data_IF_809368504756
#
_entry.id   IF_809368504756
#
_cell.length_a   1.000
_cell.length_b   1.000
_cell.length_c   1.000
_cell.angle_alpha   90.00
_cell.angle_beta   90.00
_cell.angle_gamma   90.00
#
_symmetry.space_group_name_H-M   'P 1'
#
loop_
_entity.id
_entity.type
_entity.pdbx_description
1 polymer ?
#
# COMPACT_ATOMS: atom_id res chain seq x y z
N UNK A 1 16.06 -6.55 21.43
CA UNK A 1 15.02 -7.44 20.19
C UNK A 1 16.43 -8.29 20.28
N UNK A 2 16.38 -9.29 19.94
CA UNK A 2 17.74 -10.19 19.28
C UNK A 2 17.45 -10.29 17.49
N UNK A 3 18.74 -10.55 17.15
CA UNK A 3 18.72 -10.22 15.23
C UNK A 3 18.27 -11.19 14.56
N UNK A 4 17.96 -13.02 15.43
CA UNK A 4 17.14 -13.85 15.09
C UNK A 4 15.72 -13.21 14.65
N UNK A 5 14.86 -12.50 15.90
CA UNK A 5 13.49 -12.14 16.09
C UNK A 5 13.18 -11.12 15.31
N UNK A 6 14.16 -10.24 14.74
CA UNK A 6 14.31 -9.62 13.29
C UNK A 6 13.95 -9.51 12.50
N UNK A 7 15.03 -10.46 11.92
CA UNK A 7 14.89 -11.50 10.51
C UNK A 7 13.88 -11.87 10.36
N UNK A 8 13.09 -12.88 11.31
CA UNK A 8 11.72 -13.30 11.17
C UNK A 8 10.90 -12.27 11.10
N UNK A 9 10.87 -11.31 11.63
CA UNK A 9 9.20 -10.75 11.45
C UNK A 9 9.55 -10.03 10.74
N UNK A 10 10.85 -9.11 9.95
CA UNK A 10 11.04 -8.79 8.47
C UNK A 10 10.72 -9.48 7.48
N UNK A 11 11.28 -10.94 7.53
CA UNK A 11 11.05 -11.69 6.29
C UNK A 11 9.35 -11.87 6.10
N UNK A 12 8.98 -12.10 7.07
CA UNK A 12 7.00 -12.15 6.92
C UNK A 12 6.51 -11.08 6.55
N UNK A 13 7.21 -9.68 6.92
CA UNK A 13 6.64 -8.58 6.59
C UNK A 13 6.87 -8.33 5.04
N UNK A 14 7.95 -8.87 4.42
CA UNK A 14 7.95 -9.09 3.25
C UNK A 14 7.38 -9.85 2.15
N UNK A 15 7.40 -10.88 2.33
CA UNK A 15 6.64 -12.09 2.07
C UNK A 15 4.97 -11.87 1.74
N UNK A 16 4.73 -11.23 3.16
CA UNK A 16 3.05 -11.30 3.45
C UNK A 16 2.82 -9.81 2.33
N UNK A 17 3.70 -8.95 2.24
CA UNK A 17 3.22 -7.87 1.06
C UNK A 17 4.02 -8.11 -0.04
N UNK A 18 4.49 -9.25 -0.38
CA UNK A 18 4.79 -9.79 -1.81
C UNK A 18 3.56 -10.69 -2.59
N UNK A 19 3.04 -11.36 -1.52
CA UNK A 19 2.00 -12.09 -1.69
C UNK A 19 0.69 -11.50 -2.59
N UNK A 20 0.69 -10.05 -2.02
CA UNK A 20 -0.80 -8.70 -2.38
C UNK A 20 -0.59 -8.97 -3.85
N UNK A 21 0.80 -8.30 -4.44
CA UNK A 21 1.38 -7.76 -5.22
C UNK A 21 2.02 -8.66 -6.37
N UNK A 22 2.42 -10.16 -6.07
CA UNK A 22 2.58 -10.81 -6.48
C UNK A 22 1.88 -11.52 -7.98
N UNK A 23 0.83 -11.25 -8.44
CA UNK A 23 0.34 -11.40 -10.22
C UNK A 23 0.00 -9.99 -10.66
N UNK A 24 0.84 -9.23 -10.13
CA UNK A 24 0.85 -7.69 -10.96
C UNK A 24 1.41 -7.86 -11.99
N UNK A 25 2.82 -8.33 -12.01
CA UNK A 25 3.67 -8.27 -13.23
C UNK A 25 2.48 -9.70 -14.46
N UNK A 26 2.50 -10.27 -13.69
CA UNK A 26 1.80 -11.52 -14.80
C UNK A 26 0.52 -11.16 -15.24
N UNK A 27 -0.04 -10.12 -14.88
CA UNK A 27 -1.95 -10.25 -15.39
C UNK A 27 -1.72 -10.31 -17.13
N UNK A 28 -1.13 -10.09 -17.92
CA UNK A 28 -0.94 -10.35 -19.02
C UNK A 28 -1.28 -11.85 -19.55
N UNK A 29 0.08 -12.65 -18.71
CA UNK A 29 -0.16 -14.37 -18.89
C UNK A 29 -1.01 -14.39 -18.30
N UNK A 30 -1.42 -13.94 -16.75
CA UNK A 30 -2.73 -14.63 -16.57
C UNK A 30 -3.79 -14.57 -17.68
N UNK A 31 -3.99 -13.68 -18.01
CA UNK A 31 -5.04 -13.14 -19.24
C UNK A 31 -5.23 -14.48 -20.41
N UNK A 32 -4.08 -14.56 -20.70
CA UNK A 32 -3.95 -15.77 -21.91
C UNK A 32 -3.85 -16.88 -21.22
N UNK A 33 -3.53 -17.27 -20.33
CA UNK A 33 -3.74 -18.50 -19.25
C UNK A 33 -5.16 -19.11 -19.52
N UNK A 34 -5.65 -18.12 -18.86
CA UNK A 34 -7.46 -18.59 -18.55
C UNK A 34 -7.94 -17.82 -19.65
N UNK A 35 -8.02 -17.69 -20.44
CA UNK A 35 -8.87 -16.62 -21.70
C UNK A 35 -9.29 -15.62 -21.04
N UNK A 36 -8.61 -14.51 -20.48
CA UNK A 36 -9.76 -13.65 -19.98
C UNK A 36 -9.39 -12.42 -21.00
N UNK A 37 -10.20 -11.46 -20.52
CA UNK A 37 -10.41 -9.91 -21.00
C UNK A 37 -8.85 -9.70 -19.88
N UNK A 38 -8.59 -8.15 -20.37
CA UNK A 38 -7.37 -7.37 -19.56
C UNK A 38 -8.25 -6.60 -18.17
N UNK A 39 -9.70 -6.69 -18.42
CA UNK A 39 -10.11 -6.63 -17.63
C UNK A 39 -10.44 -7.09 -16.28
N UNK A 40 -11.10 -8.22 -17.19
CA UNK A 40 -11.20 -10.02 -15.98
C UNK A 40 -10.07 -10.14 -15.11
N UNK A 41 -8.55 -10.24 -15.89
CA UNK A 41 -7.63 -10.55 -15.67
C UNK A 41 -7.51 -9.59 -14.38
N UNK A 42 -7.54 -7.86 -14.59
CA UNK A 42 -7.04 -7.06 -13.43
C UNK A 42 -7.85 -7.43 -12.30
N UNK A 43 -8.77 -8.04 -11.71
CA UNK A 43 -9.49 -8.39 -11.03
C UNK A 43 -8.88 -8.94 -9.94
N UNK A 44 -7.60 -9.75 -10.13
CA UNK A 44 -6.77 -10.79 -9.02
C UNK A 44 -5.85 -9.45 -8.60
N UNK A 45 -5.92 -8.37 -8.73
CA UNK A 45 -5.69 -7.70 -8.12
C UNK A 45 -7.20 -6.78 -7.31
N UNK A 46 -7.63 -6.46 -7.42
CA UNK A 46 -8.89 -5.83 -7.29
C UNK A 46 -9.91 -6.79 -5.95
N UNK A 47 -9.66 -8.15 -6.16
CA UNK A 47 -10.40 -9.06 -5.27
C UNK A 47 -9.38 -9.34 -3.62
N UNK A 48 -8.03 -8.59 -3.74
CA UNK A 48 -7.14 -8.68 -2.66
C UNK A 48 -7.29 -7.19 -1.91
N UNK A 49 -7.32 -6.42 -2.78
CA UNK A 49 -7.41 -4.91 -2.68
C UNK A 49 -8.58 -4.67 -1.49
N UNK A 50 -9.32 -4.97 -2.32
CA UNK A 50 -11.14 -4.48 -1.17
C UNK A 50 -11.34 -5.11 -0.40
N UNK A 51 -11.06 -6.02 0.26
CA UNK A 51 -10.78 -6.80 1.10
C UNK A 51 -9.98 -6.67 2.33
N UNK A 52 -8.56 -6.21 1.83
CA UNK A 52 -7.39 -5.32 2.56
C UNK A 52 -8.00 -3.87 2.85
N UNK A 53 -8.70 -3.17 1.98
CA UNK A 53 -9.45 -1.81 2.81
C UNK A 53 -10.72 -1.95 3.74
N UNK A 54 -11.08 -2.60 3.90
CA UNK A 54 -12.43 -3.48 4.50
C UNK A 54 -12.28 -3.80 5.39
N UNK A 55 -11.33 -5.45 5.73
CA UNK A 55 -10.61 -6.15 6.93
C UNK A 55 -10.36 -5.64 8.14
N UNK A 56 -9.72 -4.36 8.36
CA UNK A 56 -9.48 -3.05 9.39
C UNK A 56 -9.99 -2.66 9.86
N UNK A 57 -11.56 -2.41 9.16
CA UNK A 57 -12.64 -1.81 10.05
C UNK A 57 -13.40 -3.00 10.86
N UNK A 58 -13.10 -3.81 10.25
CA UNK A 58 -13.96 -4.77 11.44
C UNK A 58 -13.05 -5.86 12.23
N UNK A 59 -11.53 -5.58 11.90
CA UNK A 59 -10.39 -6.57 13.02
C UNK A 59 -10.34 -5.70 13.85
N UNK A 60 -10.69 -4.06 13.62
CA UNK A 60 -10.13 -3.12 14.80
C UNK A 60 -10.88 -3.96 16.22
N UNK A 61 -12.18 -4.45 15.94
CA UNK A 61 -12.95 -4.97 16.97
C UNK A 61 -12.15 -6.42 18.34
N UNK A 62 -11.40 -6.79 17.07
CA UNK A 62 -10.70 -7.95 17.63
C UNK A 62 -9.40 -8.83 17.91
N UNK A 63 -8.63 -7.85 17.05
CA UNK A 63 -7.14 -8.18 16.96
C UNK A 63 -6.43 -7.34 17.67
N UNK A 64 -6.98 -6.38 18.63
CA UNK A 64 -6.22 -6.04 19.98
C UNK A 64 -6.27 -7.17 21.27
N UNK A 65 -7.16 -8.13 21.27
CA UNK A 65 -7.37 -8.84 22.39
C UNK A 65 -6.58 -9.79 21.98
N UNK A 66 -5.88 -10.80 20.80
CA UNK A 66 -5.37 -11.55 20.70
C UNK A 66 -3.78 -10.87 20.85
N UNK A 67 -3.11 -12.36 21.32
CA UNK A 67 -1.65 -11.87 21.46
C UNK A 67 -0.57 -11.91 19.88
N UNK A 68 0.26 -11.13 19.92
CA UNK A 68 0.40 -10.88 18.73
C UNK A 68 1.42 -12.02 17.69
N UNK A 69 2.11 -12.61 18.51
CA UNK A 69 2.89 -13.95 17.76
C UNK A 69 1.71 -14.98 17.50
N UNK A 70 0.45 -15.47 18.44
CA UNK A 70 -0.11 -16.45 17.63
C UNK A 70 -1.26 -15.90 16.29
N UNK A 71 -0.81 -14.70 16.47
CA UNK A 71 -2.14 -14.13 15.38
C UNK A 71 -1.18 -14.41 13.76
N UNK A 72 0.34 -13.77 14.06
CA UNK A 72 1.11 -13.61 13.16
C UNK A 72 1.62 -14.83 12.82
N UNK A 73 1.66 -16.40 13.16
CA UNK A 73 1.74 -17.67 13.12
C UNK A 73 0.39 -17.97 12.11
N UNK A 74 -0.47 -18.01 12.52
CA UNK A 74 -1.67 -18.49 11.52
C UNK A 74 -1.96 -17.70 10.39
N UNK A 75 -2.12 -16.33 10.42
CA UNK A 75 -1.80 -15.48 9.60
C UNK A 75 -1.37 -15.82 8.59
N UNK A 76 0.54 -15.97 8.86
CA UNK A 76 1.34 -16.30 7.80
C UNK A 76 0.93 -17.79 7.43
N UNK A 77 0.42 -19.17 7.85
CA UNK A 77 0.06 -20.02 7.69
C UNK A 77 -0.98 -20.14 6.90
N UNK A 78 -2.21 -19.47 6.88
CA UNK A 78 -3.07 -19.51 6.02
C UNK A 78 -3.34 -18.70 5.16
N UNK A 79 -1.81 -17.41 4.58
CA UNK A 79 -1.30 -17.23 3.83
C UNK A 79 -0.84 -17.96 2.85
N UNK A 80 0.02 -19.07 3.62
CA UNK A 80 0.66 -19.93 2.70
C UNK A 80 0.14 -20.86 2.36
N UNK A 81 -0.93 -20.85 2.52
CA UNK A 81 -2.12 -22.21 1.90
C UNK A 81 -2.87 -21.12 0.51
N UNK A 82 -3.32 -19.71 1.05
CA UNK A 82 -3.81 -19.30 0.31
C UNK A 82 -2.72 -18.81 -1.37
N UNK A 83 -1.66 -18.17 -0.74
CA UNK A 83 -0.33 -17.93 -2.04
C UNK A 83 -0.20 -19.51 -2.48
N UNK A 84 0.27 -20.44 -2.24
CA UNK A 84 0.74 -21.64 -2.79
C UNK A 84 -0.40 -22.52 -3.15
N UNK A 85 -1.61 -22.09 -2.77
CA UNK A 85 -3.28 -22.81 -3.93
C UNK A 85 -3.37 -22.43 -4.96
N UNK A 86 -2.66 -20.34 -5.33
CA UNK A 86 -2.78 -20.48 -6.48
C UNK A 86 -2.46 -21.23 -7.45
N UNK A 87 -1.00 -21.88 -6.89
CA UNK A 87 -0.15 -22.61 -8.22
C UNK A 87 -1.00 -23.63 -8.91
N UNK A 88 -1.88 -23.97 -7.98
CA UNK A 88 -2.83 -25.23 -8.08
C UNK A 88 -3.96 -24.70 -8.92
N UNK A 89 -4.14 -23.51 -9.24
CA UNK A 89 -5.88 -22.98 -9.94
C UNK A 89 -5.87 -23.40 -10.87
N UNK A 90 -6.63 -24.39 -11.69
CA UNK A 90 -6.98 -24.16 -13.22
C UNK A 90 -8.28 -23.26 -13.63
N UNK A 91 -9.09 -23.22 -12.84
CA UNK A 91 -10.10 -21.91 -12.89
C UNK A 91 -9.49 -20.69 -12.35
N UNK A 92 -10.40 -19.53 -12.87
CA UNK A 92 -10.11 -18.24 -12.21
C UNK A 92 -10.48 -17.67 -11.22
N UNK A 93 -11.98 -18.37 -11.05
CA UNK A 93 -12.92 -18.20 -9.84
C UNK A 93 -12.60 -18.79 -8.75
N UNK A 94 -12.10 -19.88 -8.62
CA UNK A 94 -11.13 -20.32 -7.73
C UNK A 94 -9.30 -19.34 -7.17
N UNK A 95 -9.06 -19.24 -8.39
CA UNK A 95 -7.79 -18.06 -7.93
C UNK A 95 -8.48 -16.67 -7.56
N UNK A 96 -9.45 -16.20 -7.86
CA UNK A 96 -10.04 -14.58 -6.83
C UNK A 96 -10.18 -15.09 -5.72
N UNK A 97 -11.08 -16.43 -5.35
CA UNK A 97 -11.69 -16.54 -3.95
C UNK A 97 -10.38 -17.01 -3.08
N UNK A 98 -9.46 -17.39 -3.63
CA UNK A 98 -7.94 -17.26 -2.58
C UNK A 98 -7.68 -16.14 -2.62
N UNK A 99 -7.21 -15.19 -3.51
CA UNK A 99 -7.11 -13.77 -3.81
C UNK A 99 -8.05 -12.51 -2.39
N UNK A 100 -9.12 -13.19 -2.33
CA UNK A 100 -9.73 -12.36 -1.21
C UNK A 100 -9.70 -12.76 0.07
N UNK A 101 -9.56 -14.16 0.46
CA UNK A 101 -8.60 -14.95 1.18
C UNK A 101 -7.32 -14.12 2.11
N UNK A 102 -6.20 -13.38 1.13
CA UNK A 102 -5.41 -13.29 0.89
C UNK A 102 -5.72 -12.02 1.11
N UNK A 103 -6.54 -10.79 0.96
CA UNK A 103 -6.97 -9.86 1.40
C UNK A 103 -7.33 -9.44 2.50
N UNK A 104 -8.13 -10.86 3.21
CA UNK A 104 -8.92 -10.42 4.51
C UNK A 104 -7.59 -10.91 5.37
N UNK A 105 -6.61 -11.74 5.15
CA UNK A 105 -5.63 -12.07 5.97
C UNK A 105 -3.99 -11.24 6.37
N UNK A 106 -3.83 -10.05 4.96
CA UNK A 106 -2.65 -9.61 4.94
C UNK A 106 -2.84 -8.66 6.47
N UNK A 107 -3.91 -7.48 6.14
CA UNK A 107 -4.22 -6.30 7.62
C UNK A 107 -4.20 -7.39 9.09
N UNK A 108 -4.74 -8.00 9.27
CA UNK A 108 -4.03 -8.81 10.43
C UNK A 108 -2.80 -9.22 10.41
N UNK A 109 -2.10 -9.87 9.69
CA UNK A 109 -0.33 -10.02 9.60
C UNK A 109 0.11 -8.84 10.01
N UNK A 110 -0.26 -8.15 9.04
CA UNK A 110 0.44 -6.40 9.44
C UNK A 110 0.35 -6.00 10.86
N UNK A 111 -1.08 -5.83 11.09
CA UNK A 111 -1.52 -5.19 12.60
C UNK A 111 -0.60 -5.83 13.80
N UNK A 112 -0.08 -7.27 13.43
CA UNK A 112 0.10 -8.24 14.40
C UNK A 112 1.74 -8.04 14.09
N UNK A 113 2.52 -7.87 13.04
CA UNK A 113 3.55 -7.38 13.53
C UNK A 113 4.20 -6.32 13.47
N UNK A 114 3.35 -5.47 13.49
CA UNK A 114 3.32 -3.98 14.13
C UNK A 114 3.40 -3.81 15.43
N UNK A 115 2.64 -4.25 16.15
CA UNK A 115 2.12 -4.41 17.57
C UNK A 115 3.26 -5.20 17.94
N UNK A 116 3.82 -6.86 17.28
CA UNK A 116 4.89 -7.22 18.19
C UNK A 116 6.47 -6.51 18.10
N UNK A 117 6.52 -5.67 16.95
CA UNK A 117 7.75 -4.92 16.67
C UNK A 117 7.73 -3.86 17.98
N UNK A 118 6.62 -3.36 18.36
CA UNK A 118 6.59 -1.79 18.73
C UNK A 118 6.90 -2.30 20.60
N UNK A 119 5.88 -3.89 20.76
CA UNK A 119 6.55 -3.57 22.11
C UNK A 119 7.43 -4.59 22.58
N UNK A 120 7.99 -5.03 21.29
CA UNK A 120 9.13 -5.93 21.51
C UNK A 120 10.56 -4.87 21.70
N UNK A 121 10.45 -3.91 21.02
CA UNK A 121 11.73 -2.74 21.14
C UNK A 121 11.78 -2.02 22.20
N UNK A 122 13.07 -1.74 22.73
CA UNK A 122 13.05 -0.72 23.47
C UNK A 122 13.06 1.01 23.67
N UNK A 123 11.84 1.33 24.17
CA UNK A 123 11.22 2.95 24.33
C UNK A 123 12.14 3.89 23.15
N UNK A 124 13.25 4.11 23.07
CA UNK A 124 14.30 4.93 22.18
C UNK A 124 14.11 4.28 21.15
N UNK A 125 13.89 3.38 20.52
CA UNK A 125 14.08 2.19 19.35
C UNK A 125 12.91 2.31 18.85
N UNK A 126 11.69 2.52 19.44
CA UNK A 126 10.20 2.80 18.59
C UNK A 126 10.25 3.07 17.75
N UNK A 127 10.57 4.36 17.45
CA UNK A 127 10.55 5.01 16.31
C UNK A 127 11.33 4.76 15.40
N UNK A 128 12.90 4.14 15.62
CA UNK A 128 13.31 3.91 14.38
C UNK A 128 13.29 2.36 13.66
N UNK A 129 12.58 1.37 14.83
CA UNK A 129 12.16 0.17 14.06
C UNK A 129 10.76 0.30 13.54
N UNK A 130 10.23 1.10 13.73
CA UNK A 130 9.03 1.29 12.58
C UNK A 130 9.54 1.98 11.14
N UNK A 131 10.34 2.98 11.40
CA UNK A 131 10.48 3.53 10.05
C UNK A 131 10.91 2.45 9.10
N UNK A 132 11.96 1.44 9.62
CA UNK A 132 12.40 0.68 8.92
C UNK A 132 11.57 -0.20 8.63
N UNK A 133 10.56 -0.74 9.81
CA UNK A 133 9.02 -1.76 9.51
C UNK A 133 8.49 -0.96 7.70
N UNK A 134 8.02 0.27 8.09
CA UNK A 134 7.36 1.20 6.92
C UNK A 134 8.09 0.54 5.53
N UNK A 135 9.83 1.13 5.47
CA UNK A 135 10.95 1.25 4.19
C UNK A 135 10.70 -0.43 4.10
N UNK A 136 10.48 -1.81 4.80
CA UNK A 136 10.14 -2.94 4.64
C UNK A 136 9.31 -3.39 3.65
N UNK A 137 8.09 -3.16 4.45
CA UNK A 137 6.80 -3.06 3.41
C UNK A 137 7.07 -2.50 1.82
N UNK A 138 7.21 -0.80 1.60
CA UNK A 138 7.78 -0.52 0.49
C UNK A 138 8.31 -1.95 -0.34
N UNK A 139 9.77 -2.19 0.36
CA UNK A 139 10.49 -3.24 -0.44
C UNK A 139 9.41 -4.33 -0.24
N UNK A 140 8.93 -4.92 0.19
CA UNK A 140 8.41 -6.46 0.02
C UNK A 140 6.72 -5.91 -1.32
N UNK A 141 6.82 -4.91 -1.72
CA UNK A 141 5.78 -4.82 -2.46
C UNK A 141 6.68 -4.24 -3.64
N UNK A 142 7.97 -3.99 -3.66
CA UNK A 142 8.72 -4.04 -4.77
C UNK A 142 9.27 -5.86 -4.99
N UNK A 143 9.85 -6.38 -4.26
CA UNK A 143 10.23 -8.11 -4.28
C UNK A 143 9.48 -9.00 -4.96
N UNK A 144 8.21 -8.78 -4.46
CA UNK A 144 7.02 -9.16 -4.77
C UNK A 144 6.97 -9.08 -6.51
N UNK A 145 6.62 -8.38 -6.82
CA UNK A 145 6.72 -7.99 -8.09
C UNK A 145 7.84 -8.56 -9.26
N UNK A 146 8.74 -8.26 -8.43
CA UNK A 146 10.47 -8.43 -9.37
C UNK A 146 10.29 -9.92 -9.24
N UNK A 147 10.14 -10.40 -8.24
CA UNK A 147 10.75 -11.93 -8.36
C UNK A 147 9.77 -13.23 -8.86
N UNK A 148 8.23 -12.12 -8.87
CA UNK A 148 7.32 -12.95 -9.53
C UNK A 148 7.26 -12.81 -11.06
N UNK A 149 7.68 -11.63 -11.22
CA UNK A 149 7.98 -11.60 -13.03
C UNK A 149 9.40 -12.39 -13.12
N UNK A 150 10.82 -12.26 -12.43
CA UNK A 150 11.75 -13.67 -12.49
C UNK A 150 11.58 -14.90 -12.42
N UNK A 151 10.52 -15.54 -11.52
CA UNK A 151 10.41 -16.97 -11.29
C UNK A 151 9.26 -17.26 -12.80
N UNK A 152 8.25 -16.55 -12.79
CA UNK A 152 7.41 -16.77 -13.76
C UNK A 152 7.97 -16.34 -15.54
N UNK A 153 8.99 -15.70 -15.75
CA UNK A 153 10.16 -16.09 -16.86
C UNK A 153 10.75 -16.89 -16.85
N UNK A 154 11.27 -17.94 -15.63
CA UNK A 154 12.35 -18.64 -16.00
C UNK A 154 11.34 -20.41 -15.68
N UNK A 155 10.43 -20.22 -15.30
CA UNK A 155 9.75 -21.41 -14.44
C UNK A 155 8.07 -21.61 -14.81
N UNK A 156 7.56 -20.69 -15.58
CA UNK A 156 6.25 -20.46 -15.55
C UNK A 156 5.43 -19.81 -14.46
N UNK A 157 4.37 -19.15 -14.53
CA UNK A 157 3.33 -18.59 -13.86
C UNK A 157 3.14 -18.66 -12.34
N UNK A 158 2.95 -20.05 -12.06
CA UNK A 158 2.81 -20.82 -11.12
C UNK A 158 3.53 -20.95 -10.14
N UNK A 159 4.67 -20.72 -10.51
CA UNK A 159 6.51 -21.11 -9.75
C UNK A 159 6.31 -19.49 -9.24
N UNK A 160 5.93 -18.37 -8.99
CA UNK A 160 6.24 -17.50 -8.17
C UNK A 160 5.29 -17.54 -7.08
N UNK A 161 4.02 -18.14 -7.34
CA UNK A 161 3.26 -18.54 -6.05
C UNK A 161 3.17 -19.62 -4.99
N UNK A 162 4.37 -20.83 -5.75
CA UNK A 162 4.77 -21.98 -5.38
C UNK A 162 5.68 -21.34 -4.10
N UNK A 163 6.72 -20.57 -4.48
CA UNK A 163 7.81 -20.11 -4.04
C UNK A 163 7.47 -18.85 -2.99
N UNK A 164 6.59 -18.33 -3.00
CA UNK A 164 6.07 -17.52 -2.12
C UNK A 164 5.51 -18.34 -1.30
N UNK A 165 4.79 -18.87 -1.33
CA UNK A 165 4.09 -20.07 -0.77
C UNK A 165 4.51 -20.83 0.47
N UNK A 166 5.58 -20.99 -0.20
CA UNK A 166 6.78 -21.99 0.97
C UNK A 166 7.59 -20.80 1.52
N UNK A 167 7.87 -19.59 1.08
CA UNK A 167 8.50 -18.98 2.03
C UNK A 167 7.62 -18.26 3.14
N UNK A 168 6.33 -18.60 3.07
CA UNK A 168 5.36 -18.07 3.95
C UNK A 168 5.59 -18.99 4.89
N UNK A 169 4.88 -20.13 4.55
CA UNK A 169 5.09 -21.48 5.53
C UNK A 169 6.31 -21.64 6.50
N UNK A 170 7.68 -21.83 5.82
CA UNK A 170 8.77 -21.34 6.39
C UNK A 170 9.11 -19.93 7.47
N UNK A 171 8.39 -18.80 7.35
CA UNK A 171 8.11 -18.14 8.28
C UNK A 171 6.88 -18.42 9.22
N UNK A 172 6.02 -18.63 8.72
CA UNK A 172 5.08 -19.10 10.09
C UNK A 172 5.89 -19.96 11.10
N UNK A 173 6.24 -21.13 10.78
CA UNK A 173 7.02 -21.85 11.19
C UNK A 173 8.12 -21.50 11.98
N UNK A 174 9.23 -20.21 11.63
CA UNK A 174 10.03 -19.38 12.26
C UNK A 174 9.77 -18.94 13.13
N UNK A 175 8.26 -18.48 12.94
CA UNK A 175 7.53 -17.37 14.45
C UNK A 175 6.99 -18.38 15.52
N UNK A 176 7.16 -19.77 15.93
CA UNK A 176 7.03 -20.47 16.81
C UNK A 176 8.48 -19.83 17.33
N UNK A 177 9.52 -19.95 16.65
CA UNK A 177 10.88 -19.81 17.51
C UNK A 177 11.06 -18.57 18.48
N UNK A 178 10.01 -17.68 18.03
CA UNK A 178 9.92 -15.95 18.32
C UNK A 178 9.69 -16.05 19.86
N UNK A 179 9.84 -15.07 20.91
CA UNK A 179 9.26 -15.22 21.98
C UNK A 179 8.43 -15.00 22.72
N UNK A 180 7.66 -15.34 23.27
CA UNK A 180 5.86 -14.85 23.52
C UNK A 180 5.82 -13.50 23.73
N UNK A 181 4.85 -12.91 23.16
CA UNK A 181 4.42 -11.56 23.62
C UNK A 181 3.37 -11.66 25.10
N UNK A 182 3.73 -10.20 25.67
CA UNK A 182 2.29 -9.60 26.49
C UNK A 182 1.46 -9.13 25.51
N UNK A 183 0.24 -9.63 26.00
CA UNK A 183 -1.31 -9.24 26.10
C UNK A 183 -1.45 -7.57 25.59
N UNK A 184 -1.66 -7.11 24.76
CA UNK A 184 -1.88 -6.10 24.66
C UNK A 184 -3.23 -5.71 25.29
N UNK A 185 -3.63 -4.15 26.11
CA UNK A 185 -5.21 -3.87 26.17
C UNK A 185 -6.07 -3.57 25.64
N UNK A 186 -7.07 -4.54 25.31
CA UNK A 186 -7.90 -4.01 24.53
C UNK A 186 -8.68 -2.50 24.72
N UNK A 187 -8.22 -1.79 23.26
CA UNK A 187 -9.16 -1.37 23.45
C UNK A 187 -10.30 -0.99 22.02
N UNK A 188 -11.30 -0.93 21.79
CA UNK A 188 -12.49 -1.43 21.03
C UNK A 188 -12.65 -0.06 19.97
N UNK A 189 -12.13 -0.45 18.80
CA UNK A 189 -12.93 0.75 18.21
C UNK A 189 -14.13 0.96 17.99
N UNK A 190 -14.96 2.10 18.05
CA UNK A 190 -16.48 2.74 18.01
C UNK A 190 -16.94 2.80 16.85
N UNK A 191 -16.85 2.27 15.90
CA UNK A 191 -17.85 3.01 14.59
C UNK A 191 -18.57 4.29 14.87
N UNK A 192 -19.29 4.07 15.66
CA UNK A 192 -20.55 5.10 16.36
C UNK A 192 -19.86 6.58 16.43
N UNK A 193 -18.31 6.85 16.21
CA UNK A 193 -18.20 7.98 16.24
C UNK A 193 -17.30 8.24 14.28
N UNK A 194 -17.52 7.28 14.17
CA UNK A 194 -16.74 7.83 12.32
C UNK A 194 -17.33 8.83 11.65
N UNK A 195 -18.81 9.05 11.74
CA UNK A 195 -19.14 10.14 11.55
C UNK A 195 -18.97 11.59 11.76
N UNK A 196 -18.49 11.68 12.91
CA UNK A 196 -17.64 12.82 14.04
C UNK A 196 -16.02 12.82 13.57
N UNK A 197 -15.56 12.12 13.07
CA UNK A 197 -14.34 12.16 12.57
C UNK A 197 -14.25 12.50 11.52
N UNK A 198 -15.39 12.00 10.74
CA UNK A 198 -15.50 12.50 9.25
C UNK A 198 -15.82 13.69 8.74
N UNK A 199 -16.55 14.65 9.95
CA UNK A 199 -17.10 15.93 9.88
C UNK A 199 -16.09 16.86 10.57
N UNK A 200 -15.03 16.46 10.96
CA UNK A 200 -13.53 16.98 11.24
C UNK A 200 -13.47 17.74 10.29
N UNK A 201 -12.66 19.41 10.05
CA UNK A 201 -12.36 20.04 9.36
C UNK A 201 -11.19 19.42 8.83
N UNK A 202 -11.07 19.32 7.23
CA UNK A 202 -9.87 18.39 6.83
C UNK A 202 -9.77 16.66 6.80
N UNK A 203 -10.16 16.24 7.40
CA UNK A 203 -10.49 14.91 7.65
C UNK A 203 -10.80 14.17 6.55
N UNK A 204 -12.08 14.20 5.81
CA UNK A 204 -12.57 13.49 4.47
C UNK A 204 -11.68 14.18 3.17
N UNK A 205 -11.34 15.69 3.54
CA UNK A 205 -10.51 15.60 2.38
C UNK A 205 -9.43 15.41 1.96
N UNK A 206 -8.30 14.81 3.29
CA UNK A 206 -7.05 14.17 3.59
C UNK A 206 -7.36 12.42 3.17
N UNK A 207 -8.33 11.95 3.53
CA UNK A 207 -8.87 10.79 2.82
C UNK A 207 -8.92 10.41 1.57
N UNK A 208 -10.05 11.74 0.80
CA UNK A 208 -9.82 11.61 -0.39
C UNK A 208 -8.45 11.96 -1.26
N UNK A 209 -8.24 12.97 -1.20
CA UNK A 209 -6.63 13.22 -1.42
C UNK A 209 -6.09 11.55 -1.84
N UNK A 210 -5.57 10.97 -0.39
CA UNK A 210 -4.66 9.90 -0.53
C UNK A 210 -5.41 8.54 -1.37
N UNK A 211 -7.30 8.69 -1.36
CA UNK A 211 -7.62 7.50 -1.86
C UNK A 211 -7.62 7.61 -3.48
N UNK A 212 -7.97 9.20 -4.05
CA UNK A 212 -7.69 9.51 -5.38
C UNK A 212 -5.99 8.79 -5.80
N UNK A 213 -5.29 9.70 -5.05
CA UNK A 213 -3.38 9.12 -5.24
C UNK A 213 -3.18 8.08 -5.72
N UNK A 214 -4.11 6.76 -4.68
CA UNK A 214 -3.78 5.33 -4.18
C UNK A 214 -4.78 4.95 -5.48
N UNK A 215 -5.95 5.14 -6.06
CA UNK A 215 -7.05 4.64 -7.39
C UNK A 215 -5.38 5.09 -8.80
N UNK A 216 -4.73 6.23 -8.64
CA UNK A 216 -3.97 6.32 -9.49
C UNK A 216 -3.05 5.72 -9.49
N UNK A 217 -1.78 5.64 -8.43
CA UNK A 217 -1.10 4.71 -8.03
C UNK A 217 -1.35 3.20 -8.48
N UNK A 218 -2.16 2.81 -8.31
CA UNK A 218 -2.92 1.32 -8.43
C UNK A 218 -3.17 1.24 -9.80
N UNK A 219 -3.94 1.92 -10.72
CA UNK A 219 -4.33 2.32 -11.87
C UNK A 219 -3.18 2.23 -13.01
N UNK A 220 -2.52 3.32 -12.25
CA UNK A 220 -0.69 3.21 -13.31
C UNK A 220 -0.18 1.87 -13.17
N UNK A 221 -0.26 1.34 -12.21
CA UNK A 221 0.77 -0.17 -11.74
C UNK A 221 0.16 -1.62 -12.75
N UNK A 222 -1.39 -1.60 -12.54
CA UNK A 222 -2.05 -2.74 -13.14
C UNK A 222 -2.17 -2.37 -14.51
N UNK A 223 -2.34 -1.07 -15.01
CA UNK A 223 -2.29 -1.05 -16.45
C UNK A 223 -0.97 -1.30 -17.49
N UNK A 224 0.55 -1.36 -16.41
CA UNK A 224 1.69 -1.03 -16.69
C UNK A 224 2.14 -2.54 -17.53
N UNK A 225 1.63 -3.85 -17.08
CA UNK A 225 2.40 -4.68 -18.10
C UNK A 225 1.46 -5.37 -19.37
N UNK A 226 0.14 -4.69 -19.45
CA UNK A 226 -1.00 -4.63 -20.26
C UNK A 226 -0.13 -3.35 -21.01
N UNK A 227 0.05 -2.50 -21.10
CA UNK A 227 0.84 -1.34 -21.84
C UNK A 227 2.16 -1.85 -22.10
N UNK A 228 2.97 -2.21 -21.89
CA UNK A 228 4.16 -3.00 -21.85
C UNK A 228 4.32 -3.94 -23.07
N UNK A 229 3.00 -4.83 -22.94
CA UNK A 229 2.44 -5.82 -24.26
C UNK A 229 2.50 -4.81 -25.78
N UNK A 230 1.75 -3.79 -25.70
CA UNK A 230 1.36 -3.05 -26.77
C UNK A 230 2.76 -2.58 -27.68
N UNK A 231 3.52 -2.13 -26.76
CA UNK A 231 4.77 -1.15 -27.11
C UNK A 231 5.84 -2.50 -27.81
N UNK A 232 6.85 -1.71 -28.38
CA UNK A 232 8.13 -2.23 -29.40
C UNK A 232 8.78 -2.79 -28.06
N UNK A 233 9.53 -3.92 -28.29
CA UNK A 233 10.38 -4.92 -27.83
C UNK A 233 9.70 -6.04 -26.86
N UNK A 234 8.00 -5.37 -26.27
CA UNK A 234 7.02 -6.72 -26.05
C UNK A 234 6.77 -6.75 -24.18
N UNK A 235 5.95 -7.55 -24.10
CA UNK A 235 6.44 -7.97 -22.79
C UNK A 235 6.51 -9.47 -22.40
N UNK A 236 7.48 -9.34 -21.46
CA UNK A 236 7.96 -10.49 -20.17
C UNK A 236 7.52 -10.17 -18.77
N UNK A 237 7.82 -11.50 -18.19
CA UNK A 237 7.22 -11.53 -16.54
C UNK A 237 8.27 -10.86 -16.22
N UNK A 238 9.91 -11.05 -16.83
CA UNK A 238 10.47 -10.39 -16.20
C UNK A 238 10.94 -8.68 -16.52
N UNK A 239 10.53 -8.65 -17.59
CA UNK A 239 10.24 -7.25 -17.95
C UNK A 239 9.67 -6.73 -17.36
N UNK A 240 8.34 -7.07 -17.23
CA UNK A 240 7.33 -6.50 -16.45
C UNK A 240 7.80 -6.01 -15.07
N UNK A 241 8.13 -7.28 -14.37
CA UNK A 241 8.84 -7.23 -12.96
C UNK A 241 9.76 -6.09 -12.30
N UNK A 242 10.53 -5.94 -13.30
CA UNK A 242 11.69 -4.82 -13.63
C UNK A 242 11.19 -3.17 -13.76
N UNK A 243 10.08 -3.11 -14.24
CA UNK A 243 9.56 -1.67 -14.46
C UNK A 243 8.66 -1.27 -13.04
N UNK A 244 9.02 -2.41 -11.96
CA UNK A 244 8.50 -1.84 -10.71
C UNK A 244 9.29 -1.43 -9.99
N UNK A 245 10.70 -1.13 -10.58
CA UNK A 245 12.22 -0.53 -9.51
C UNK A 245 11.88 0.80 -9.13
N UNK A 246 11.03 1.01 -9.77
CA UNK A 246 10.54 3.22 -9.12
C UNK A 246 10.23 3.44 -7.78
N UNK A 247 9.87 1.66 -7.01
CA UNK A 247 9.25 1.63 -5.78
C UNK A 247 10.51 1.85 -5.01
N UNK A 248 11.55 1.84 -5.53
CA UNK A 248 13.02 2.13 -4.48
C UNK A 248 13.12 3.71 -4.03
N UNK A 249 12.37 4.35 -5.18
CA UNK A 249 12.43 5.88 -5.02
C UNK A 249 11.40 5.87 -3.75
N UNK A 250 10.29 5.01 -3.29
CA UNK A 250 9.26 5.29 -2.36
C UNK A 250 10.30 5.00 -1.20
N UNK A 251 10.68 4.15 -1.42
CA UNK A 251 12.04 3.94 -0.11
C UNK A 251 12.94 5.33 0.53
N UNK A 252 13.12 5.78 -0.50
CA UNK A 252 14.28 7.12 -0.03
C UNK A 252 13.29 8.43 -0.13
N UNK A 253 11.76 8.30 -0.51
CA UNK A 253 11.07 9.27 -0.12
C UNK A 253 10.32 9.03 1.36
N UNK A 254 9.97 8.05 1.46
CA UNK A 254 9.81 7.71 2.85
C UNK A 254 11.00 7.97 4.14
N UNK A 255 11.83 7.37 3.79
CA UNK A 255 13.62 7.90 4.71
C UNK A 255 13.71 9.10 4.87
N UNK A 256 13.26 9.81 3.66
CA UNK A 256 13.53 11.32 3.61
C UNK A 256 12.35 12.69 3.49
N UNK A 257 10.93 11.66 3.99
CA UNK A 257 9.84 12.49 3.90
C UNK A 257 9.74 13.32 5.53
N UNK A 258 10.52 13.38 6.38
CA UNK A 258 11.21 14.01 7.54
C UNK A 258 11.41 15.73 7.13
N UNK A 259 12.72 15.60 6.27
CA UNK A 259 13.30 16.44 5.63
C UNK A 259 12.56 17.33 4.70
N UNK A 260 11.34 16.64 3.51
CA UNK A 260 10.83 17.25 2.84
C UNK A 260 9.43 17.49 3.33
N UNK A 261 9.14 17.19 4.49
CA UNK A 261 7.99 17.73 4.90
C UNK A 261 8.22 19.35 6.10
N UNK A 262 9.69 19.59 6.30
CA UNK A 262 10.59 20.83 6.70
C UNK A 262 10.43 21.46 5.36
N UNK A 263 10.60 21.04 3.99
CA UNK A 263 11.12 21.77 2.93
C UNK A 263 10.06 22.65 2.93
N UNK A 264 8.68 22.11 2.57
CA UNK A 264 7.57 21.92 2.08
C UNK A 264 6.78 22.99 3.32
N UNK A 265 7.04 23.35 4.55
CA UNK A 265 6.67 24.40 5.51
C UNK A 265 5.09 23.47 5.90
N UNK A 266 4.43 22.93 5.18
CA UNK A 266 3.00 22.49 5.24
C UNK A 266 2.62 21.09 4.83
N UNK A 267 1.97 20.43 5.75
CA UNK A 267 0.97 18.76 4.85
C UNK A 267 0.73 19.10 4.39
N UNK A 268 -0.34 20.56 4.01
CA UNK A 268 -1.48 20.36 2.76
C UNK A 268 -0.31 20.55 1.52
N UNK A 269 0.64 21.44 1.95
CA UNK A 269 1.50 22.16 0.19
C UNK A 269 2.32 20.55 0.38
N UNK A 270 2.86 19.78 1.10
CA UNK A 270 3.48 18.30 0.64
C UNK A 270 2.42 17.31 0.33
N UNK A 271 1.24 17.91 0.12
CA UNK A 271 0.45 16.66 -0.20
C UNK A 271 -0.36 17.04 -1.45
N UNK A 272 -0.06 18.36 -2.28
CA UNK A 272 -0.38 18.96 -3.03
C UNK A 272 1.05 18.88 -4.08
N UNK A 273 2.37 18.63 -3.72
CA UNK A 273 3.04 18.84 -4.46
C UNK A 273 3.22 17.32 -5.13
N UNK A 274 3.27 16.38 -4.01
CA UNK A 274 3.03 14.59 -4.09
C UNK A 274 1.66 14.48 -5.42
N UNK A 275 0.62 15.55 -4.84
CA UNK A 275 -0.26 14.71 -6.34
C UNK A 275 0.06 15.97 -7.81
N UNK A 276 0.86 16.56 -7.58
CA UNK A 276 1.41 17.16 -9.51
C UNK A 276 2.54 16.57 -9.68
N UNK A 277 3.31 15.71 -8.65
CA UNK A 277 4.26 14.50 -9.26
C UNK A 277 3.58 13.38 -9.45
N UNK A 278 1.95 13.12 -8.73
CA UNK A 278 1.06 11.88 -9.72
C UNK A 278 0.62 12.67 -11.01
N UNK A 279 0.37 13.65 -11.12
CA UNK A 279 -0.17 14.53 -12.70
C UNK A 279 1.37 14.08 -13.40
N UNK A 280 2.19 14.14 -13.47
CA UNK A 280 3.28 14.46 -14.07
C UNK A 280 3.79 12.67 -14.37
N UNK A 281 3.68 12.49 -13.52
CA UNK A 281 3.66 10.87 -13.34
C UNK A 281 2.52 10.08 -14.72
N UNK A 282 1.49 9.94 -14.59
CA UNK A 282 0.17 9.96 -15.47
C UNK A 282 0.46 10.23 -16.67
N UNK A 283 1.13 11.76 -16.93
CA UNK A 283 1.05 12.07 -18.18
C UNK A 283 2.51 11.44 -18.70
N UNK A 284 3.44 11.31 -18.11
CA UNK A 284 4.66 10.69 -18.84
C UNK A 284 3.98 9.28 -19.17
N UNK A 285 3.15 8.32 -17.74
CA UNK A 285 2.71 7.21 -18.94
C UNK A 285 2.27 6.80 -19.97
N UNK A 286 1.86 8.15 -20.17
CA UNK A 286 0.40 8.31 -21.34
C UNK A 286 1.74 8.04 -22.88
N UNK A 287 2.87 8.02 -22.77
CA UNK A 287 4.04 8.45 -23.99
C UNK A 287 3.85 6.72 -24.24
N UNK A 288 4.16 7.14 -25.92
CA UNK A 288 4.17 5.83 -26.03
C UNK A 288 5.21 4.90 -26.42
N UNK A 289 6.41 5.24 -25.02
CA UNK A 289 7.65 4.28 -24.90
C UNK A 289 8.23 3.30 -24.10
N UNK A 290 8.81 2.29 -23.66
CA UNK A 290 9.22 1.50 -22.52
C UNK A 290 9.92 2.62 -21.82
N UNK A 291 11.06 3.50 -22.31
CA UNK A 291 11.41 4.32 -21.51
C UNK A 291 10.82 5.43 -20.16
N UNK A 292 9.73 6.06 -21.06
CA UNK A 292 8.75 6.19 -20.33
C UNK A 292 7.65 5.87 -19.33
N UNK A 293 7.61 4.53 -19.95
CA UNK A 293 6.85 3.89 -18.71
C UNK A 293 7.52 3.52 -16.83
N UNK A 294 8.90 3.05 -17.94
CA UNK A 294 9.93 3.05 -16.60
C UNK A 294 9.86 4.09 -15.62
N UNK A 295 10.23 5.31 -16.42
CA UNK A 295 10.51 6.46 -15.55
C UNK A 295 9.34 6.77 -14.62
N UNK A 296 8.10 7.30 -15.50
CA UNK A 296 7.06 7.34 -14.97
C UNK A 296 6.37 6.92 -13.48
N UNK A 297 7.00 5.94 -13.50
CA UNK A 297 6.77 4.64 -12.01
C UNK A 297 7.92 5.39 -11.04
N UNK A 298 9.21 5.81 -11.71
CA UNK A 298 10.08 6.45 -10.43
C UNK A 298 9.41 8.12 -9.62
N UNK A 299 8.72 8.42 -10.72
CA UNK A 299 7.95 9.94 -10.41
C UNK A 299 6.83 9.77 -9.66
N UNK A 300 5.78 8.76 -10.47
CA UNK A 300 4.84 7.96 -9.52
C UNK A 300 4.90 7.77 -8.04
N UNK A 301 6.04 6.83 -7.40
CA UNK A 301 6.18 6.63 -6.60
C UNK A 301 7.02 7.63 -5.77
N UNK A 302 7.53 8.61 -5.86
CA UNK A 302 8.11 9.28 -5.24
C UNK A 302 7.13 10.57 -5.13
N UNK A 303 6.02 10.75 -5.61
CA UNK A 303 4.67 11.78 -5.30
C UNK A 303 3.20 11.26 -4.55
N UNK A 304 3.36 9.49 -4.79
CA UNK A 304 2.44 8.89 -4.00
C UNK A 304 3.23 8.85 -2.56
N UNK A 305 4.58 8.75 -2.40
CA UNK A 305 5.19 8.73 -0.71
C UNK A 305 5.58 9.44 -0.10
N UNK A 306 5.48 10.66 -0.72
CA UNK A 306 5.33 12.03 -0.61
C UNK A 306 4.24 12.39 0.54
N UNK A 307 2.98 12.41 -0.33
CA UNK A 307 1.72 12.57 0.36
C UNK A 307 1.49 11.72 1.62
N UNK A 308 1.36 10.31 1.04
CA UNK A 308 1.25 9.01 2.06
C UNK A 308 2.15 9.43 3.31
N UNK A 309 3.28 9.67 3.62
CA UNK A 309 4.13 9.59 4.52
C UNK A 309 3.29 11.09 5.62
N UNK A 310 2.61 11.98 4.70
CA UNK A 310 2.74 13.05 5.80
C UNK A 310 1.18 12.85 6.67
N UNK A 311 0.05 12.62 5.39
CA UNK A 311 -1.00 12.27 6.06
C UNK A 311 -1.54 11.61 6.77
N UNK A 312 -1.08 11.07 7.42
CA UNK A 312 -1.11 9.92 8.82
C UNK A 312 -0.66 10.70 9.74
N UNK A 313 0.39 11.54 9.98
CA UNK A 313 0.88 12.10 11.05
C UNK A 313 -0.26 13.60 11.27
N UNK A 314 -0.62 13.93 10.49
CA UNK A 314 -1.60 15.19 10.49
C UNK A 314 -2.68 14.57 11.09
N UNK A 315 -3.75 13.56 10.66
CA UNK A 315 -4.65 13.35 10.96
C UNK A 315 -4.56 13.08 12.47
N UNK A 316 -3.48 11.82 12.91
CA UNK A 316 -3.17 11.66 13.89
C UNK A 316 -2.79 12.72 15.46
N UNK A 317 -2.51 14.04 14.87
CA UNK A 317 -2.05 15.09 15.37
C UNK A 317 -3.08 16.05 15.67
N UNK A 318 -3.92 15.96 14.86
CA UNK A 318 -5.72 16.78 15.02
C UNK A 318 -6.80 15.41 15.82
N UNK A 319 -6.27 14.43 15.98
CA UNK A 319 -7.44 13.60 16.93
C UNK A 319 -6.27 12.94 17.82
N UNK A 320 -7.26 13.15 19.15
CA UNK A 320 -6.37 12.40 20.08
C UNK A 320 -7.00 11.04 20.60
N UNK A 321 -8.09 11.26 20.72
CA UNK A 321 -9.48 9.74 21.39
C UNK A 321 -9.12 8.79 20.54
N UNK A 322 -9.69 9.29 19.29
CA UNK A 322 -10.30 8.11 18.50
C UNK A 322 -8.89 7.32 16.89
N UNK A 323 -7.65 7.74 18.03
CA UNK A 323 -6.72 7.54 16.89
C UNK A 323 -6.57 5.66 16.00
N UNK A 324 -6.98 5.00 16.54
CA UNK A 324 -7.30 3.59 16.12
C UNK A 324 -8.18 3.97 14.86
N UNK A 325 -9.69 3.84 14.68
CA UNK A 325 -10.81 4.71 14.16
C UNK A 325 -10.17 5.79 12.69
N UNK A 326 -9.40 6.68 13.19
CA UNK A 326 -8.64 7.56 12.21
C UNK A 326 -7.77 6.80 11.22
N UNK A 327 -6.63 5.98 11.80
CA UNK A 327 -5.95 4.84 10.91
C UNK A 327 -6.98 3.90 10.41
N UNK A 328 -8.10 3.26 10.69
CA UNK A 328 -8.94 2.48 10.12
C UNK A 328 -9.31 2.86 9.32
N UNK A 329 -10.32 4.17 9.30
CA UNK A 329 -10.31 5.23 8.19
C UNK A 329 -9.68 5.32 6.91
N UNK A 330 -8.07 5.98 7.46
CA UNK A 330 -7.37 6.14 6.50
C UNK A 330 -6.98 5.21 5.55
N UNK A 331 -6.76 3.55 6.08
CA UNK A 331 -6.44 2.54 5.80
C UNK A 331 -7.58 1.71 4.59
N UNK A 332 -8.93 2.04 5.21
CA UNK A 332 -9.75 1.73 4.15
C UNK A 332 -9.95 2.55 3.02
N UNK A 333 -9.58 4.06 3.47
CA UNK A 333 -9.76 4.99 2.12
C UNK A 333 -9.00 4.32 1.00
N UNK A 334 -7.72 4.49 1.45
CA UNK A 334 -6.52 4.10 0.71
C UNK A 334 -6.65 3.05 -0.03
N UNK A 335 -6.79 2.06 0.48
CA UNK A 335 -7.54 1.12 -0.43
C UNK A 335 -8.63 0.42 -1.12
N UNK A 336 -9.41 0.87 -0.64
CA UNK A 336 -10.77 1.11 -1.53
C UNK A 336 -10.48 2.08 -2.63
N UNK A 337 -9.27 3.01 -2.41
CA UNK A 337 -9.16 4.06 -3.80
C UNK A 337 -8.47 3.11 -4.88
N UNK A 338 -7.45 2.18 -3.92
CA UNK A 338 -6.61 1.05 -4.77
C UNK A 338 -7.43 -0.06 -5.51
N UNK A 339 -8.50 -0.31 -4.20
CA UNK A 339 -9.51 -1.33 -5.60
C UNK A 339 -10.22 -0.86 -6.87
N UNK A 340 -11.01 0.25 -6.66
CA UNK A 340 -11.58 1.18 -7.63
C UNK A 340 -10.49 1.22 -8.77
N UNK A 341 -8.94 1.47 -8.94
CA UNK A 341 -8.12 1.91 -9.67
C UNK A 341 -7.31 0.90 -10.22
N UNK A 342 -7.45 -0.39 -9.44
CA UNK A 342 -7.15 -1.86 -10.41
C UNK A 342 -8.51 -2.07 -10.82
N UNK A 343 -9.51 -1.89 -10.61
CA UNK A 343 -10.78 -2.10 -11.69
C UNK A 343 -11.16 -1.28 -12.53
N UNK A 344 -11.39 -0.38 -12.39
CA UNK A 344 -11.73 0.94 -13.38
C UNK A 344 -11.13 1.74 -14.43
N UNK A 345 -9.77 1.46 -14.45
CA UNK A 345 -8.84 1.70 -15.27
C UNK A 345 -8.96 0.59 -16.20
N UNK A 346 -9.19 -0.62 -16.19
CA UNK A 346 -9.18 -1.54 -16.85
C UNK A 346 -10.54 -1.94 -17.74
N UNK A 347 -11.53 -1.49 -17.18
CA UNK A 347 -12.88 -1.55 -17.66
C UNK A 347 -12.55 -0.34 -18.78
N UNK A 348 -12.29 0.47 -18.65
CA UNK A 348 -11.93 2.12 -19.35
C UNK A 348 -11.46 1.68 -20.41
N UNK A 349 -9.70 0.80 -20.49
CA UNK A 349 -9.40 0.14 -21.13
C UNK A 349 -9.76 -0.88 -22.37
N UNK A 350 -10.63 -1.80 -21.67
CA UNK A 350 -11.10 -2.71 -22.80
C UNK A 350 -12.59 -2.12 -23.26
N UNK A 351 -12.87 -1.00 -22.69
CA UNK A 351 -13.87 -0.29 -24.00
C UNK A 351 -13.27 1.09 -24.77
N UNK A 352 -12.66 1.63 -24.48
CA UNK A 352 -12.28 3.10 -24.87
C UNK A 352 -10.89 2.66 -25.33
N UNK A 353 -10.03 2.21 -25.44
CA UNK A 353 -8.82 1.94 -24.97
C UNK A 353 -7.81 2.26 -24.54
N UNK A 354 -6.21 2.82 -24.70
CA UNK A 354 -5.25 3.11 -23.94
C UNK A 354 -5.53 4.84 -22.81
N UNK A 355 -5.67 5.46 -24.38
CA UNK A 355 -5.90 7.00 -24.26
C UNK A 355 -6.76 6.83 -23.01
N UNK A 356 -7.97 6.48 -23.13
CA UNK A 356 -9.44 7.13 -22.38
C UNK A 356 -8.70 6.60 -20.90
N UNK A 357 -8.22 5.61 -20.68
CA UNK A 357 -7.51 4.51 -19.37
C UNK A 357 -6.40 5.89 -18.78
N UNK A 358 -5.76 6.20 -19.60
CA UNK A 358 -4.42 6.82 -19.39
C UNK A 358 -5.61 8.57 -18.85
N UNK A 359 -6.55 9.05 -19.59
CA UNK A 359 -7.11 10.28 -19.18
C UNK A 359 -8.05 9.89 -18.15
N UNK A 360 -8.65 9.40 -18.05
CA UNK A 360 -9.12 8.92 -16.51
C UNK A 360 -8.20 9.04 -15.50
N UNK A 361 -7.10 8.24 -15.71
CA UNK A 361 -5.35 8.51 -14.36
C UNK A 361 -5.33 9.54 -14.24
N UNK A 362 -4.90 10.81 -15.35
CA UNK A 362 -4.81 12.01 -14.90
C UNK A 362 -5.80 12.82 -14.15
N UNK A 363 -7.24 12.74 -14.58
CA UNK A 363 -8.36 13.21 -14.35
C UNK A 363 -7.90 13.28 -12.65
N UNK A 364 -7.89 11.71 -12.01
CA UNK A 364 -8.17 11.32 -10.72
C UNK A 364 -7.34 11.94 -10.07
N UNK A 365 -5.92 12.31 -10.76
CA UNK A 365 -4.71 13.21 -10.13
C UNK A 365 -5.12 14.42 -9.80
N UNK A 366 -5.65 15.32 -10.48
CA UNK A 366 -6.02 16.63 -10.92
C UNK A 366 -6.69 16.71 -10.02
N UNK A 367 -7.82 15.71 -9.81
CA UNK A 367 -8.78 15.99 -8.38
C UNK A 367 -8.29 15.79 -7.25
N UNK A 368 -7.37 14.96 -6.72
CA UNK A 368 -6.65 15.06 -5.92
C UNK A 368 -5.88 15.78 -5.49
N UNK A 369 -5.36 16.87 -7.32
CA UNK A 369 -4.82 18.22 -6.55
C UNK A 369 -4.98 19.09 -6.45
N UNK A 370 -6.51 19.09 -6.60
CA UNK A 370 -7.68 20.02 -6.43
C UNK A 370 -7.87 19.94 -4.48
N UNK A 371 -8.24 18.92 -4.15
CA UNK A 371 -8.59 19.09 -3.47
C UNK A 371 -6.97 19.06 -2.25
N UNK A 372 -6.09 18.66 -2.60
CA UNK A 372 -5.33 18.90 -1.66
C UNK A 372 -4.88 20.55 -1.66
N UNK A 373 -4.47 20.91 -2.57
CA UNK A 373 -4.52 22.76 -2.42
C UNK A 373 -5.95 23.28 -1.84
N UNK A 374 -7.10 22.93 -1.78
CA UNK A 374 -8.22 23.36 -0.95
C UNK A 374 -7.88 23.08 0.45
N UNK A 375 -7.00 22.16 0.82
CA UNK A 375 -6.73 21.77 2.49
C UNK A 375 -6.19 22.75 2.99
N UNK A 376 -7.07 23.77 4.09
CA UNK A 376 -6.33 24.76 4.28
C UNK A 376 -5.59 24.19 5.80
N UNK A 377 -4.23 24.69 6.01
CA UNK A 377 -3.15 24.44 6.97
C UNK A 377 -3.89 24.90 8.37
N UNK A 378 -4.87 26.00 8.02
CA UNK A 378 -5.38 26.30 9.45
C UNK A 378 -6.77 25.49 9.92
N UNK A 379 -7.14 24.65 9.28
CA UNK A 379 -8.30 23.88 9.49
C UNK A 379 -7.86 22.60 10.69
N UNK A 380 -6.36 22.21 10.26
CA UNK A 380 -5.76 21.39 11.47
C UNK A 380 -5.04 21.76 12.86
N UNK A 381 -4.73 23.54 12.69
CA UNK A 381 -4.32 23.90 13.38
C UNK A 381 -4.97 24.30 14.75
N UNK A 382 -6.45 24.88 14.44
CA UNK A 382 -7.64 25.23 15.16
C UNK A 382 -7.85 24.22 16.47
N UNK A 383 -8.02 23.00 16.42
CA UNK A 383 -7.94 21.45 17.34
C UNK A 383 -6.82 21.34 18.17
N UNK A 384 -5.63 21.87 17.75
CA UNK A 384 -4.04 20.83 17.89
C UNK A 384 -3.41 21.46 19.12
N UNK A 385 -3.93 22.68 19.35
CA UNK A 385 -3.06 23.60 20.60
C UNK A 385 -1.88 24.94 20.07
N UNK A 386 -1.78 25.73 20.76
CA UNK A 386 -1.07 26.67 20.61
C UNK A 386 -0.05 26.69 19.69
N UNK A 387 -0.34 27.25 18.44
CA UNK A 387 0.57 27.63 17.08
C UNK A 387 1.99 27.58 17.41
N UNK A 388 3.11 26.81 17.16
CA UNK A 388 4.10 26.69 16.69
C UNK A 388 4.85 28.40 16.37
N UNK A 389 4.05 28.68 15.21
CA UNK A 389 4.13 30.20 15.08
C UNK A 389 4.10 31.38 16.31
N UNK A 390 3.43 31.09 17.20
CA UNK A 390 3.52 31.79 17.98
C UNK A 390 4.73 31.65 19.23
N UNK A 391 5.22 30.60 19.22
CA UNK A 391 6.57 30.03 19.94
C UNK A 391 7.62 30.75 19.04
N UNK A 392 7.95 30.69 17.50
CA UNK A 392 8.61 31.36 17.22
C UNK A 392 8.67 32.84 16.97
N UNK A 393 7.78 33.36 17.53
CA UNK A 393 7.74 34.90 17.37
C UNK A 393 8.05 35.50 18.51
N UNK A 394 8.01 34.71 19.91
CA UNK A 394 8.97 34.53 21.44
C UNK A 394 10.33 34.49 21.15
N UNK A 395 10.55 33.71 20.20
CA UNK A 395 11.96 33.58 20.22
C UNK A 395 13.42 34.63 19.67
N UNK A 396 12.53 35.70 19.42
CA UNK A 396 13.05 36.74 18.24
C UNK A 396 12.76 37.63 18.71
N UNK A 397 12.45 37.65 19.81
CA UNK A 397 12.09 38.93 21.13
C UNK A 397 13.00 38.78 22.42
N UNK A 398 13.77 37.92 22.16
CA UNK A 398 14.67 37.98 23.47
C UNK A 398 16.51 37.65 22.79
#
# INVERSE_FOLDING_TARGET
MGKWTFSVLFAATVCGISSIYAPQPLLPLLAATFGLSQATASLALTATMLPLGLAPLVYGFFLDAVPARPLIGVSLALLALCTGGLCLCSDFGWFLVLRVGQGLLVPALLTALMTYLSTAAKPSQVRRVMAVYIAVTVFGGFFGRFFSGLAADALGWRMPFAGLGAALALCAAACLTLPPDARTAFSPIRFAHAPEVLRKPGFLATYTVIALLFFVFSGMLNLLPFRLAELEGGYTPLRAGAMYAGYLMGIVTCLTSHRLSRYFDSPARSMAVGAAAVIAAALVFALPFQGALFASVFVLCAGMFTAHSVAPGVLNGAEREHKGLVNGLYISFYYSGGALGTCLPGLVLARSGFGAAAGLLVLAAVAAAVVAVRLDAASFAAEGGPSRAAALRRGRDR
#
